data_IF_030015458366
#
_entry.id   IF_030015458366
#
_cell.length_a   1.000
_cell.length_b   1.000
_cell.length_c   1.000
_cell.angle_alpha   90.00
_cell.angle_beta   90.00
_cell.angle_gamma   90.00
#
_symmetry.space_group_name_H-M   'P 1'
#
loop_
_entity.id
_entity.type
_entity.pdbx_description
1 polymer ?
#
# COMPACT_ATOMS: atom_id res chain seq x y z
N UNK A 1 -18.10 -16.79 19.88
CA UNK A 1 -17.98 -16.76 18.75
C UNK A 1 -17.98 -17.54 17.57
N UNK A 2 -18.85 -17.45 16.63
CA UNK A 2 -19.56 -17.84 15.83
C UNK A 2 -18.63 -18.14 14.29
N UNK A 3 -17.71 -18.78 13.91
CA UNK A 3 -17.16 -19.26 13.05
C UNK A 3 -17.80 -19.80 12.53
N UNK A 4 -18.21 -19.57 10.66
CA UNK A 4 -18.64 -19.88 9.39
C UNK A 4 -17.79 -21.65 8.80
N UNK A 5 -18.86 -22.57 8.38
CA UNK A 5 -18.19 -24.09 8.23
C UNK A 5 -17.41 -23.88 7.29
N UNK A 6 -16.30 -23.34 7.12
CA UNK A 6 -15.14 -23.44 6.72
C UNK A 6 -13.96 -22.82 6.78
N UNK A 7 -13.84 -22.59 8.39
CA UNK A 7 -12.80 -22.75 9.40
C UNK A 7 -12.18 -21.48 8.73
N UNK A 8 -12.23 -20.13 7.70
CA UNK A 8 -11.71 -19.23 7.35
C UNK A 8 -12.43 -17.89 7.70
N UNK A 9 -12.46 -17.07 8.32
CA UNK A 9 -12.63 -15.89 9.23
C UNK A 9 -12.84 -15.21 7.99
N UNK A 10 -14.02 -14.65 8.12
CA UNK A 10 -14.71 -13.28 7.53
C UNK A 10 -13.74 -11.97 7.26
N UNK A 11 -13.82 -11.39 5.94
CA UNK A 11 -12.78 -10.57 5.50
C UNK A 11 -13.55 -9.31 6.65
N UNK A 12 -14.48 -9.12 7.69
CA UNK A 12 -14.83 -8.18 8.42
C UNK A 12 -14.06 -8.22 9.84
N UNK A 13 -14.02 -9.86 10.07
CA UNK A 13 -13.17 -10.27 11.35
C UNK A 13 -11.72 -9.90 11.08
N UNK A 14 -11.13 -10.01 10.00
CA UNK A 14 -10.06 -9.77 9.81
C UNK A 14 -10.04 -8.18 9.78
N UNK A 15 -10.28 -7.58 8.83
CA UNK A 15 -10.39 -5.84 9.69
C UNK A 15 -10.86 -5.69 10.49
N UNK A 16 -11.55 -6.00 11.90
CA UNK A 16 -11.63 -6.00 12.84
C UNK A 16 -10.17 -6.18 13.77
N UNK A 17 -9.81 -7.29 13.79
CA UNK A 17 -8.54 -7.46 13.95
C UNK A 17 -7.13 -6.65 13.67
N UNK A 18 -7.44 -6.20 12.47
CA UNK A 18 -6.31 -4.88 11.78
C UNK A 18 -6.10 -3.56 12.49
N UNK A 19 -7.46 -3.23 13.10
CA UNK A 19 -7.99 -1.92 13.28
C UNK A 19 -7.45 -2.51 15.35
N UNK A 20 -7.90 -3.83 16.21
CA UNK A 20 -7.22 -3.32 16.95
C UNK A 20 -5.87 -3.76 17.14
N UNK A 21 -5.22 -4.59 16.37
CA UNK A 21 -3.96 -4.71 16.08
C UNK A 21 -3.03 -3.15 16.12
N UNK A 22 -3.65 -2.37 15.07
CA UNK A 22 -2.84 -0.68 14.60
C UNK A 22 -3.56 0.07 16.05
N UNK A 23 -4.43 0.03 16.67
CA UNK A 23 -4.96 0.57 17.67
C UNK A 23 -3.74 0.10 19.01
N UNK A 24 -3.63 -1.01 19.43
CA UNK A 24 -2.87 -0.94 20.11
C UNK A 24 -1.20 -0.78 19.90
N UNK A 25 -1.02 -1.26 18.85
CA UNK A 25 0.07 -0.28 18.16
C UNK A 25 0.45 1.65 18.46
N UNK A 26 -0.69 1.93 18.21
CA UNK A 26 -0.45 3.20 18.39
C UNK A 26 -0.28 4.30 19.10
N UNK A 27 -0.23 3.74 20.45
CA UNK A 27 -0.29 3.82 21.97
C UNK A 27 0.80 3.61 22.46
N UNK A 28 1.63 2.90 21.73
CA UNK A 28 2.97 3.17 21.91
C UNK A 28 4.27 4.43 21.58
N UNK A 29 3.50 5.42 21.75
CA UNK A 29 4.11 7.16 21.37
C UNK A 29 4.35 7.84 23.04
N UNK A 30 3.63 6.70 23.90
CA UNK A 30 3.55 7.89 25.31
C UNK A 30 4.46 6.81 26.27
N UNK A 31 4.91 7.04 27.30
CA UNK A 31 5.93 6.98 28.45
C UNK A 31 5.80 6.13 28.94
N UNK A 32 5.48 4.99 28.34
CA UNK A 32 5.49 3.12 29.25
C UNK A 32 6.13 2.61 29.60
N UNK A 33 6.64 2.10 30.72
CA UNK A 33 7.85 0.98 31.26
C UNK A 33 8.04 0.23 30.14
N UNK A 34 9.20 -0.27 29.52
CA UNK A 34 9.51 -1.16 28.82
C UNK A 34 8.79 -2.70 29.41
N UNK A 35 8.59 -3.06 30.40
CA UNK A 35 7.89 -4.35 31.09
C UNK A 35 6.41 -4.43 30.56
N UNK A 36 5.95 -3.08 30.41
CA UNK A 36 4.60 -3.29 30.10
C UNK A 36 4.25 -2.98 28.60
N UNK A 37 5.31 -2.28 27.65
CA UNK A 37 5.50 -2.82 26.25
C UNK A 37 5.58 -4.11 26.10
N UNK A 38 6.41 -4.97 26.94
CA UNK A 38 6.82 -6.14 26.39
C UNK A 38 5.66 -7.36 26.82
N UNK A 39 4.84 -6.58 27.84
CA UNK A 39 4.05 -7.48 27.92
C UNK A 39 2.27 -7.34 27.25
N UNK A 40 2.25 -6.36 26.77
CA UNK A 40 1.71 -5.82 25.41
C UNK A 40 1.96 -6.57 24.10
N UNK A 41 3.12 -7.08 23.46
CA UNK A 41 3.69 -7.46 22.53
C UNK A 41 3.74 -9.24 22.52
N UNK A 42 3.59 -9.49 24.37
CA UNK A 42 3.05 -11.03 24.22
C UNK A 42 1.95 -11.03 24.14
N UNK A 43 0.27 -10.30 24.39
CA UNK A 43 -0.50 -10.28 24.39
C UNK A 43 -1.15 -10.20 22.87
N UNK A 44 -0.11 -9.25 22.08
CA UNK A 44 -0.92 -9.37 20.73
C UNK A 44 0.18 -10.27 19.58
N UNK A 45 0.80 -11.28 20.25
CA UNK A 45 1.04 -12.50 20.13
C UNK A 45 0.29 -13.46 19.72
N UNK A 46 -0.30 -13.35 21.71
CA UNK A 46 -1.35 -14.73 21.98
C UNK A 46 -2.84 -14.21 21.57
N UNK A 47 -2.86 -13.15 20.77
CA UNK A 47 -4.04 -12.33 19.93
C UNK A 47 -3.97 -12.73 18.48
N UNK A 48 -2.93 -12.93 17.83
CA UNK A 48 -2.69 -12.79 16.30
C UNK A 48 -2.42 -14.59 15.93
N UNK A 49 -2.28 -15.28 17.22
CA UNK A 49 -2.13 -16.68 17.51
C UNK A 49 -3.25 -17.44 18.03
N UNK A 50 -4.08 -17.28 18.57
CA UNK A 50 -5.64 -17.38 18.11
C UNK A 50 -6.15 -16.92 17.42
N UNK A 51 -6.24 -16.24 16.35
CA UNK A 51 -6.64 -16.53 14.95
C UNK A 51 -6.10 -17.46 13.90
N UNK A 52 -4.72 -18.25 14.38
CA UNK A 52 -4.14 -18.91 13.57
C UNK A 52 -4.27 -18.89 12.47
N UNK A 53 -5.32 -19.98 11.59
CA UNK A 53 -5.51 -20.76 10.80
C UNK A 53 -6.52 -19.93 10.08
N UNK A 54 -7.43 -18.98 11.07
CA UNK A 54 -8.93 -18.48 10.31
C UNK A 54 -8.26 -17.07 9.31
N UNK A 55 -6.83 -16.58 9.58
CA UNK A 55 -6.30 -15.94 8.95
C UNK A 55 -5.65 -15.70 7.60
N UNK A 56 -6.26 -14.98 6.83
CA UNK A 56 -5.53 -15.09 5.24
C UNK A 56 -3.68 -15.08 5.19
N UNK A 57 -3.19 -15.92 4.64
CA UNK A 57 -1.95 -16.31 4.32
C UNK A 57 -0.62 -14.86 4.57
N UNK A 58 -1.33 -13.59 3.70
CA UNK A 58 -0.60 -12.88 3.27
C UNK A 58 -0.91 -11.92 4.82
N UNK A 59 -2.03 -12.23 5.58
CA UNK A 59 -2.06 -11.10 6.96
C UNK A 59 -1.46 -11.88 7.97
N UNK A 60 -1.47 -13.27 7.88
CA UNK A 60 -0.56 -13.77 8.88
C UNK A 60 0.97 -13.33 8.88
N UNK A 61 1.77 -13.25 7.60
CA UNK A 61 3.23 -12.68 7.53
C UNK A 61 3.26 -11.82 7.87
N UNK A 62 2.36 -10.85 7.75
CA UNK A 62 2.05 -9.23 8.16
C UNK A 62 2.66 -9.13 9.39
N UNK A 63 1.23 -9.98 10.11
CA UNK A 63 1.45 -9.64 11.50
C UNK A 63 2.28 -10.32 12.58
N UNK A 64 3.20 -11.35 11.57
CA UNK A 64 4.70 -11.70 12.46
C UNK A 64 5.56 -10.87 12.42
N UNK A 65 5.56 -10.44 11.02
CA UNK A 65 6.82 -9.49 10.49
C UNK A 65 6.90 -8.03 11.45
N UNK A 66 5.47 -7.70 11.92
CA UNK A 66 5.72 -6.31 12.90
C UNK A 66 5.71 -6.85 14.31
N UNK A 67 5.14 -8.02 14.38
CA UNK A 67 5.45 -8.54 15.91
C UNK A 67 7.36 -8.57 16.36
N UNK A 68 7.79 -9.38 15.79
CA UNK A 68 8.90 -9.60 15.17
C UNK A 68 10.07 -7.77 15.37
N UNK A 69 9.33 -7.05 14.76
CA UNK A 69 10.04 -5.55 14.11
C UNK A 69 9.81 -4.99 16.31
N UNK A 70 8.86 -4.98 16.62
CA UNK A 70 8.62 -4.63 17.80
C UNK A 70 9.67 -4.97 19.34
N UNK A 71 9.45 -6.70 19.09
CA UNK A 71 10.67 -7.35 19.84
C UNK A 71 11.72 -6.93 19.39
N UNK A 72 12.28 -6.77 18.41
CA UNK A 72 13.85 -6.05 18.16
C UNK A 72 13.64 -4.48 18.76
N UNK A 73 12.91 -4.00 18.28
CA UNK A 73 13.05 -2.50 19.17
C UNK A 73 12.91 -2.25 20.58
N UNK A 74 12.39 -3.28 21.54
CA UNK A 74 12.61 -3.59 22.94
C UNK A 74 13.73 -4.28 23.24
N UNK A 75 14.24 -5.01 22.64
CA UNK A 75 15.60 -5.66 22.84
C UNK A 75 16.29 -4.65 22.41
N UNK A 76 16.50 -3.77 21.80
CA UNK A 76 17.12 -2.55 21.17
C UNK A 76 16.96 -1.26 22.61
N UNK A 77 15.86 -0.98 23.00
CA UNK A 77 15.81 -0.31 24.26
C UNK A 77 16.63 -0.98 25.63
N UNK A 78 15.91 -2.57 25.83
CA UNK A 78 16.73 -3.46 26.95
C UNK A 78 18.19 -3.02 27.29
N UNK A 79 18.62 -3.11 26.23
CA UNK A 79 20.02 -2.85 25.74
C UNK A 79 21.04 -1.40 25.83
N UNK A 80 19.76 -0.55 25.53
CA UNK A 80 20.24 1.08 25.81
C UNK A 80 20.27 1.49 27.72
N UNK A 81 19.40 1.02 28.18
CA UNK A 81 19.13 1.08 29.49
C UNK A 81 19.86 0.40 30.63
N UNK A 82 20.34 -1.01 30.30
CA UNK A 82 21.63 -1.94 31.20
C UNK A 82 22.39 -0.65 31.74
N UNK A 83 22.35 -0.86 32.61
CA UNK A 83 23.27 0.07 33.67
C UNK A 83 24.87 -0.55 33.35
N UNK A 84 25.93 0.31 32.59
CA UNK A 84 27.08 0.36 32.49
C UNK A 84 27.44 0.27 33.69
N UNK A 85 27.92 -0.83 34.59
CA UNK A 85 29.05 -1.11 35.65
C UNK A 85 30.00 -0.51 35.43
N UNK A 86 30.13 0.79 36.12
CA UNK A 86 31.35 1.32 36.51
C UNK A 86 32.01 0.72 37.82
N UNK A 87 32.40 -0.68 37.74
CA UNK A 87 33.19 -1.03 38.98
C UNK A 87 34.72 -0.55 38.60
N UNK A 88 34.93 0.82 39.05
CA UNK A 88 35.93 1.46 39.88
C UNK A 88 36.38 1.20 40.88
N UNK A 89 37.73 0.81 40.91
CA UNK A 89 38.27 0.09 42.27
C UNK A 89 39.00 1.33 42.82
N UNK A 90 38.73 1.99 43.93
CA UNK A 90 39.46 3.30 44.38
C UNK A 90 40.49 2.74 45.20
N UNK A 91 41.53 3.05 44.76
CA UNK A 91 43.08 2.78 45.50
C UNK A 91 43.71 4.55 45.84
N UNK A 92 43.96 4.87 47.12
CA UNK A 92 44.64 5.63 47.30
C UNK A 92 45.81 5.98 46.81
N UNK A 93 46.16 7.53 47.04
CA UNK A 93 48.03 7.66 47.23
C UNK A 93 48.40 8.74 47.07
N UNK A 94 48.91 9.93 47.80
CA UNK A 94 49.31 11.10 47.42
C UNK A 94 50.07 11.55 47.09
N UNK A 95 50.52 12.67 46.37
CA UNK A 95 51.10 13.68 45.62
C UNK A 95 52.00 13.77 46.07
N UNK A 96 53.83 14.59 45.79
CA UNK A 96 53.88 14.80 44.77
C UNK A 96 54.92 15.10 43.60
N UNK A 97 55.33 15.82 42.38
CA UNK A 97 56.26 15.87 41.47
C UNK A 97 57.70 16.34 42.14
N UNK A 98 58.77 16.96 41.23
CA UNK A 98 58.60 17.44 39.99
C UNK A 98 59.57 16.45 39.00
N UNK A 99 59.43 16.33 37.89
CA UNK A 99 60.07 17.14 36.51
C UNK A 99 61.96 16.83 36.48
N UNK A 100 62.62 16.76 35.13
CA UNK A 100 62.33 16.55 34.07
C UNK A 100 62.79 15.63 32.45
N UNK A 101 62.62 15.72 31.44
CA UNK A 101 63.07 14.87 30.11
C UNK A 101 64.48 15.00 29.55
N UNK A 102 65.18 14.65 28.60
CA UNK A 102 64.72 14.22 27.24
C UNK A 102 65.36 13.49 26.58
N UNK A 103 64.94 12.96 25.32
CA UNK A 103 65.65 12.42 23.90
C UNK A 103 65.92 11.58 23.90
N UNK A 104 65.86 10.25 22.48
CA UNK A 104 65.89 10.55 21.38
C UNK A 104 65.95 9.32 20.48
N UNK A 105 65.16 9.17 19.41
CA UNK A 105 65.56 8.90 17.77
C UNK A 105 65.01 7.99 16.95
N UNK A 106 64.68 8.75 16.00
CA UNK A 106 65.02 7.94 14.39
C UNK A 106 64.01 6.86 14.28
N UNK A 107 64.07 6.15 13.22
CA UNK A 107 63.77 6.91 11.35
C UNK A 107 62.85 6.24 11.11
N UNK A 108 62.14 6.30 10.02
CA UNK A 108 62.08 6.37 8.42
C UNK A 108 61.92 4.83 7.54
N UNK A 109 60.85 5.69 6.11
CA UNK A 109 60.29 4.97 5.45
C UNK A 109 61.53 3.91 4.63
N UNK A 110 61.19 2.95 3.91
CA UNK A 110 60.03 3.05 2.27
C UNK A 110 60.22 1.65 1.68
N UNK A 111 59.65 1.21 0.84
CA UNK A 111 59.61 0.51 -0.14
C UNK A 111 59.11 -0.88 -0.66
N UNK A 112 57.82 -1.46 -1.58
CA UNK A 112 58.45 -1.14 -2.99
C UNK A 112 57.44 -1.87 -3.81
N UNK A 113 56.64 -1.88 -5.14
CA UNK A 113 57.03 -1.66 -6.30
C UNK A 113 56.15 -3.46 -6.61
N UNK A 114 55.14 -3.80 -8.04
CA UNK A 114 54.27 -3.13 -9.02
C UNK A 114 53.23 -4.18 -10.02
N UNK A 115 53.17 -4.21 -10.92
CA UNK A 115 51.79 -4.38 -11.56
C UNK A 115 50.98 -5.43 -12.67
N UNK A 116 50.41 -5.62 -13.99
CA UNK A 116 49.67 -4.60 -14.63
C UNK A 116 47.65 -5.68 -14.58
N UNK A 117 46.79 -4.97 -15.07
CA UNK A 117 46.24 -4.63 -16.32
C UNK A 117 45.27 -4.45 -16.49
N UNK A 118 44.64 -3.70 -17.44
CA UNK A 118 43.45 -3.07 -17.90
C UNK A 118 42.55 -3.97 -18.47
N UNK A 119 41.47 -3.19 -18.36
CA UNK A 119 40.46 -3.38 -19.24
C UNK A 119 38.38 -2.66 -19.24
N UNK A 120 37.74 -2.66 -19.65
CA UNK A 120 36.56 -1.38 -19.66
C UNK A 120 35.68 -2.76 -20.19
N UNK A 121 34.02 -2.23 -19.99
CA UNK A 121 33.10 -2.25 -20.90
C UNK A 121 31.62 -2.43 -19.84
N UNK A 122 30.87 -1.08 -19.69
CA UNK A 122 29.61 -0.98 -20.71
C UNK A 122 28.41 -1.69 -20.94
N UNK A 123 27.37 -1.31 -20.32
CA UNK A 123 25.89 -1.00 -20.82
C UNK A 123 25.25 -2.27 -21.39
N UNK A 124 23.77 -2.16 -20.88
CA UNK A 124 22.34 -1.95 -21.34
C UNK A 124 21.89 -3.55 -22.12
N UNK A 125 20.41 -3.52 -21.30
CA UNK A 125 19.57 -3.74 -22.24
C UNK A 125 19.07 -4.56 -22.76
N UNK A 126 17.68 -5.35 -22.61
CA UNK A 126 16.91 -6.65 -23.81
C UNK A 126 16.53 -5.69 -25.06
N UNK A 127 16.74 -6.80 -25.66
CA UNK A 127 15.34 -7.02 -26.52
C UNK A 127 15.42 -8.12 -27.86
N UNK A 128 13.84 -9.01 -27.72
CA UNK A 128 14.17 -10.00 -29.29
C UNK A 128 14.20 -9.91 -30.23
N UNK A 129 13.94 -10.79 -30.90
CA UNK A 129 13.20 -11.03 -32.33
C UNK A 129 13.54 -12.37 -33.10
N UNK A 130 12.27 -13.43 -33.29
CA UNK A 130 12.15 -13.31 -34.60
C UNK A 130 13.13 -14.63 -35.18
N UNK A 131 12.11 -16.03 -35.68
CA UNK A 131 12.30 -16.86 -36.83
C UNK A 131 11.62 -17.62 -36.55
N UNK A 132 11.10 -18.77 -37.21
CA UNK A 132 9.98 -18.68 -39.03
C UNK A 132 9.37 -19.95 -39.13
N UNK A 133 8.31 -20.17 -39.22
CA UNK A 133 7.91 -20.94 -40.23
C UNK A 133 8.32 -22.51 -40.01
N UNK A 134 7.31 -23.62 -40.59
CA UNK A 134 6.80 -24.26 -41.59
C UNK A 134 5.28 -25.16 -40.90
N UNK A 135 5.18 -24.72 -42.07
CA UNK A 135 3.23 -24.90 -42.35
C UNK A 135 2.99 -26.43 -42.81
N UNK A 136 2.40 -27.43 -42.66
CA UNK A 136 1.67 -28.46 -43.77
C UNK A 136 0.60 -29.11 -43.05
N UNK A 137 -0.43 -29.57 -44.12
CA UNK A 137 -1.65 -29.73 -42.77
C UNK A 137 -2.16 -31.37 -43.03
N UNK A 138 -2.84 -31.40 -41.99
CA UNK A 138 -3.77 -32.62 -41.80
C UNK A 138 -4.87 -33.09 -40.78
N UNK A 139 -5.95 -32.93 -41.87
CA UNK A 139 -7.62 -33.39 -41.33
C UNK A 139 -6.97 -34.72 -40.88
N UNK A 140 -7.92 -35.40 -39.63
CA UNK A 140 -8.92 -35.71 -40.46
C UNK A 140 -10.11 -35.86 -39.10
N UNK A 141 -11.52 -35.62 -39.70
CA UNK A 141 -12.57 -36.03 -38.85
C UNK A 141 -12.71 -36.64 -37.64
N UNK A 142 -13.35 -36.52 -36.62
CA UNK A 142 -14.24 -36.85 -35.70
C UNK A 142 -14.71 -36.22 -34.68
N UNK A 143 -16.11 -36.61 -34.38
CA UNK A 143 -17.16 -36.40 -33.74
C UNK A 143 -17.04 -35.78 -31.90
N UNK A 144 -18.77 -34.81 -32.05
CA UNK A 144 -18.97 -33.99 -30.94
C UNK A 144 -18.87 -34.61 -29.96
N UNK A 145 -18.25 -33.91 -28.80
CA UNK A 145 -18.57 -33.68 -27.50
C UNK A 145 -18.48 -32.53 -26.52
N UNK A 146 -20.14 -32.15 -26.10
CA UNK A 146 -20.44 -31.11 -25.19
C UNK A 146 -19.29 -31.04 -24.28
N UNK A 147 -17.81 -29.66 -24.35
CA UNK A 147 -17.17 -29.62 -23.56
C UNK A 147 -17.96 -28.30 -22.55
N UNK A 148 -18.10 -28.61 -21.32
CA UNK A 148 -19.09 -27.81 -20.41
C UNK A 148 -18.57 -26.55 -20.42
N UNK A 149 -18.87 -25.32 -20.86
CA UNK A 149 -18.38 -23.95 -21.09
C UNK A 149 -18.67 -23.25 -19.77
N UNK A 150 -17.36 -23.46 -19.22
CA UNK A 150 -17.17 -22.82 -17.68
C UNK A 150 -17.46 -21.33 -18.16
N UNK A 151 -18.30 -20.92 -17.74
CA UNK A 151 -18.87 -19.18 -17.90
C UNK A 151 -17.53 -18.30 -17.24
N UNK A 152 -16.88 -18.14 -18.52
CA UNK A 152 -15.50 -17.15 -17.82
C UNK A 152 -15.83 -15.72 -18.09
N UNK A 153 -16.61 -14.97 -16.76
CA UNK A 153 -16.99 -13.67 -16.96
C UNK A 153 -15.91 -13.16 -17.99
N UNK A 154 -15.94 -12.77 -19.08
CA UNK A 154 -15.43 -12.11 -20.00
C UNK A 154 -15.45 -10.04 -19.02
N UNK A 155 -14.46 -9.90 -18.13
CA UNK A 155 -14.45 -8.41 -18.34
C UNK A 155 -13.79 -7.86 -19.60
N UNK A 156 -15.09 -6.76 -19.53
CA UNK A 156 -15.00 -6.33 -20.38
C UNK A 156 -13.99 -4.77 -20.34
N UNK A 157 -12.93 -5.07 -21.53
CA UNK A 157 -12.24 -3.95 -21.39
C UNK A 157 -12.50 -2.29 -21.97
N UNK A 158 -12.45 -1.17 -21.64
CA UNK A 158 -12.62 0.23 -22.46
C UNK A 158 -11.65 0.99 -22.68
N UNK A 159 -11.12 1.25 -23.56
CA UNK A 159 -10.06 2.59 -23.43
C UNK A 159 -10.46 3.46 -24.05
N UNK A 160 -10.31 4.97 -23.05
CA UNK A 160 -10.51 5.93 -23.80
C UNK A 160 -8.97 6.86 -23.63
N UNK A 161 -8.48 7.79 -24.75
CA UNK A 161 -7.35 8.10 -24.91
C UNK A 161 -7.08 9.43 -25.41
N UNK A 162 -6.32 10.24 -25.71
CA UNK A 162 -6.32 11.13 -26.41
C UNK A 162 -6.85 12.17 -27.08
N UNK A 163 -7.46 12.82 -25.62
CA UNK A 163 -8.60 13.99 -25.53
C UNK A 163 -8.19 14.87 -25.10
N UNK A 164 -8.32 16.16 -25.48
CA UNK A 164 -8.54 17.34 -24.75
C UNK A 164 -9.95 18.52 -24.93
N UNK A 165 -9.98 19.44 -23.50
CA UNK A 165 -10.72 19.89 -23.44
C UNK A 165 -12.09 19.03 -23.76
N UNK A 166 -12.09 18.13 -23.30
CA UNK A 166 -13.78 17.59 -23.18
C UNK A 166 -13.78 16.93 -21.80
N UNK A 167 -15.48 17.10 -21.89
CA UNK A 167 -16.01 16.09 -20.70
C UNK A 167 -16.09 14.43 -21.40
N UNK A 168 -15.94 13.60 -20.36
CA UNK A 168 -15.50 12.02 -20.97
C UNK A 168 -16.18 11.63 -19.73
N UNK A 169 -17.69 10.94 -20.29
CA UNK A 169 -18.48 9.71 -20.01
C UNK A 169 -18.84 8.62 -20.43
N UNK A 170 -17.93 7.41 -20.22
CA UNK A 170 -18.10 6.18 -20.68
C UNK A 170 -19.89 6.12 -21.30
N UNK A 171 -19.91 6.02 -22.04
CA UNK A 171 -21.30 4.76 -22.94
C UNK A 171 -21.10 3.98 -22.67
N UNK A 172 -21.85 2.83 -22.28
CA UNK A 172 -21.42 1.70 -22.32
C UNK A 172 -22.65 0.71 -22.42
N UNK A 173 -23.18 -0.22 -23.15
CA UNK A 173 -24.10 -0.97 -23.68
C UNK A 173 -24.55 -1.58 -22.54
N UNK A 174 -26.18 -1.62 -22.21
CA UNK A 174 -26.76 -2.48 -21.44
C UNK A 174 -26.17 -3.91 -21.50
N UNK A 175 -26.11 -4.34 -20.05
CA UNK A 175 -25.42 -5.65 -20.01
C UNK A 175 -24.01 -6.18 -19.94
N UNK A 176 -23.36 -4.86 -20.12
CA UNK A 176 -21.53 -5.28 -20.19
C UNK A 176 -21.00 -5.21 -18.89
N UNK A 177 -22.13 -5.25 -17.74
CA UNK A 177 -21.67 -6.29 -16.64
C UNK A 177 -20.26 -5.46 -15.97
N UNK A 178 -19.47 -6.63 -15.49
CA UNK A 178 -18.69 -5.81 -15.16
C UNK A 178 -16.93 -5.54 -16.03
N UNK A 179 -16.43 -4.27 -15.86
CA UNK A 179 -15.86 -3.94 -16.71
C UNK A 179 -14.36 -3.05 -16.00
N UNK A 180 -13.37 -3.38 -17.00
CA UNK A 180 -12.27 -2.35 -16.96
C UNK A 180 -12.26 -0.99 -17.28
N UNK A 181 -11.60 0.08 -17.29
CA UNK A 181 -11.59 1.41 -17.73
C UNK A 181 -10.17 1.81 -17.99
N UNK A 182 -9.81 1.97 -18.80
CA UNK A 182 -8.18 2.56 -19.34
C UNK A 182 -8.59 4.25 -20.00
N UNK A 183 -7.53 4.94 -19.14
CA UNK A 183 -7.68 5.83 -19.47
C UNK A 183 -6.18 6.73 -19.66
N UNK A 184 -6.00 7.22 -21.00
CA UNK A 184 -4.88 7.29 -21.48
C UNK A 184 -4.77 8.99 -21.85
N UNK A 185 -3.64 10.04 -21.59
CA UNK A 185 -3.15 10.49 -23.01
C UNK A 185 -4.22 12.11 -23.06
N UNK A 186 -5.15 12.17 -21.38
CA UNK A 186 -6.02 13.16 -21.51
C UNK A 186 -5.67 14.66 -21.04
N UNK A 187 -6.05 15.68 -21.79
CA UNK A 187 -5.55 16.99 -21.55
C UNK A 187 -6.39 18.17 -21.16
N UNK A 188 -6.94 18.82 -19.69
CA UNK A 188 -7.76 19.50 -19.29
C UNK A 188 -9.43 19.06 -19.75
N UNK A 189 -9.48 17.70 -19.13
CA UNK A 189 -10.88 17.33 -19.71
C UNK A 189 -11.43 16.84 -17.95
N UNK A 190 -12.91 16.96 -18.16
CA UNK A 190 -13.64 16.57 -17.32
C UNK A 190 -13.94 14.90 -17.41
N UNK A 191 -13.74 14.16 -16.64
CA UNK A 191 -13.78 12.58 -16.42
C UNK A 191 -14.95 12.41 -15.48
N UNK A 192 -16.10 12.38 -16.04
CA UNK A 192 -17.18 11.60 -14.79
C UNK A 192 -17.55 10.38 -14.89
N UNK A 193 -17.11 9.49 -14.07
CA UNK A 193 -17.63 7.93 -14.37
C UNK A 193 -19.01 7.73 -12.80
N UNK A 194 -19.34 8.58 -12.41
CA UNK A 194 -20.24 7.97 -11.64
C UNK A 194 -21.54 7.52 -12.61
N UNK A 195 -22.40 7.04 -12.00
CA UNK A 195 -23.51 6.04 -12.46
C UNK A 195 -24.70 7.21 -12.95
N UNK A 196 -25.13 7.19 -13.89
CA UNK A 196 -26.35 8.47 -14.25
C UNK A 196 -27.35 8.60 -13.57
N UNK A 197 -27.52 7.08 -12.89
CA UNK A 197 -29.25 7.40 -11.96
C UNK A 197 -28.69 6.61 -10.29
N UNK A 198 -28.97 7.02 -9.68
CA UNK A 198 -28.77 6.37 -8.23
C UNK A 198 -29.46 5.09 -8.07
N UNK A 199 -30.95 5.21 -8.75
CA UNK A 199 -31.66 4.45 -7.61
C UNK A 199 -32.18 2.61 -8.46
N UNK A 200 -31.08 1.98 -9.53
CA UNK A 200 -31.18 1.09 -9.79
C UNK A 200 -30.25 -0.05 -9.58
N UNK A 201 -30.95 -0.87 -8.42
CA UNK A 201 -30.06 -2.05 -7.89
C UNK A 201 -29.99 -3.60 -9.26
N UNK A 202 -29.98 -2.60 -10.48
CA UNK A 202 -30.16 -3.55 -11.63
C UNK A 202 -28.96 -4.30 -11.80
N UNK A 203 -28.71 -5.73 -11.86
CA UNK A 203 -27.53 -6.52 -12.14
C UNK A 203 -27.21 -6.36 -13.53
N UNK A 204 -27.80 -5.77 -14.52
CA UNK A 204 -28.13 -5.31 -15.91
C UNK A 204 -26.59 -3.65 -16.17
N UNK A 205 -26.55 -3.43 -15.16
CA UNK A 205 -25.83 -2.29 -15.49
C UNK A 205 -24.33 -2.34 -15.18
N UNK A 206 -23.64 -1.56 -16.16
CA UNK A 206 -21.73 -1.81 -15.65
C UNK A 206 -21.16 -1.20 -14.64
N UNK A 207 -20.93 -2.30 -14.47
CA UNK A 207 -19.85 -2.39 -12.89
C UNK A 207 -18.62 -2.10 -13.16
N UNK A 208 -18.09 -0.74 -12.95
CA UNK A 208 -16.37 0.20 -13.00
C UNK A 208 -15.52 -1.52 -12.28
N UNK A 209 -14.57 -2.15 -12.16
CA UNK A 209 -14.26 -2.85 -10.87
C UNK A 209 -12.50 -2.00 -10.95
N UNK A 210 -12.01 -2.30 -12.35
CA UNK A 210 -10.61 -1.75 -12.57
C UNK A 210 -10.88 -0.60 -13.13
N UNK A 211 -10.03 0.85 -12.60
CA UNK A 211 -9.69 2.20 -13.51
C UNK A 211 -7.97 2.30 -13.58
N UNK A 212 -7.88 2.02 -14.76
CA UNK A 212 -6.16 2.38 -14.98
C UNK A 212 -6.43 3.67 -15.20
N UNK A 213 -5.68 5.02 -15.03
CA UNK A 213 -5.29 5.71 -15.69
C UNK A 213 -3.93 6.70 -15.53
N UNK A 214 -3.37 7.19 -16.76
CA UNK A 214 -1.88 7.39 -17.69
C UNK A 214 -2.25 8.01 -18.05
N UNK A 215 -0.86 9.45 -18.05
CA UNK A 215 -0.95 10.57 -17.99
C UNK A 215 -1.92 11.65 -18.72
N UNK A 216 -2.39 11.97 -17.49
CA UNK A 216 -3.61 12.96 -17.23
C UNK A 216 -3.15 14.28 -16.81
N UNK A 217 -3.66 15.25 -17.26
CA UNK A 217 -2.80 16.25 -16.95
C UNK A 217 -3.73 17.62 -17.10
N UNK A 218 -4.21 18.34 -16.13
CA UNK A 218 -4.80 19.70 -15.65
C UNK A 218 -6.39 18.85 -15.84
N UNK A 219 -6.48 17.34 -15.62
CA UNK A 219 -7.78 16.97 -15.30
C UNK A 219 -8.70 16.92 -13.99
N UNK A 220 -10.11 16.90 -14.37
CA UNK A 220 -10.83 16.65 -12.79
C UNK A 220 -11.31 15.45 -13.27
N UNK A 221 -11.19 14.21 -12.19
CA UNK A 221 -11.61 12.84 -12.73
C UNK A 221 -12.53 12.95 -11.10
N UNK A 222 -13.90 12.39 -11.47
CA UNK A 222 -14.67 11.72 -10.60
C UNK A 222 -15.21 10.40 -10.82
N UNK A 223 -15.25 9.65 -10.17
CA UNK A 223 -15.20 8.32 -9.91
C UNK A 223 -15.93 7.52 -8.57
N UNK A 224 -17.17 6.50 -8.68
CA UNK A 224 -17.39 6.19 -7.46
C UNK A 224 -16.60 5.41 -6.78
N UNK A 225 -17.02 4.73 -5.54
CA UNK A 225 -16.35 3.61 -4.66
C UNK A 225 -16.21 2.11 -5.84
N UNK A 226 -14.74 1.98 -6.52
CA UNK A 226 -15.00 1.01 -6.77
C UNK A 226 -15.12 -0.58 -6.11
N UNK A 227 -15.45 -1.68 -6.28
CA UNK A 227 -15.62 -2.79 -5.61
C UNK A 227 -14.14 -3.13 -6.11
N UNK A 228 -13.27 -2.88 -7.08
CA UNK A 228 -11.84 -3.20 -7.22
C UNK A 228 -10.77 -2.09 -7.25
N UNK A 229 -9.61 -2.01 -7.98
CA UNK A 229 -8.44 -1.41 -7.75
C UNK A 229 -8.59 -0.21 -8.54
N UNK A 230 -8.17 0.72 -7.84
CA UNK A 230 -7.69 2.35 -9.17
C UNK A 230 -6.35 2.35 -8.49
N UNK A 231 -5.47 2.11 -10.23
CA UNK A 231 -3.85 3.01 -10.77
C UNK A 231 -3.69 3.61 -11.36
N UNK A 232 -3.42 5.10 -10.83
CA UNK A 232 -2.83 6.22 -11.22
C UNK A 232 -1.43 6.11 -11.84
N UNK A 233 -1.12 6.97 -12.61
CA UNK A 233 0.41 7.01 -13.44
C UNK A 233 0.77 7.95 -14.14
N UNK A 234 1.62 9.15 -13.47
CA UNK A 234 1.82 10.13 -14.79
C UNK A 234 0.49 11.32 -14.37
N UNK A 235 -0.24 11.12 -13.21
CA UNK A 235 -1.16 12.51 -13.22
C UNK A 235 -0.43 14.03 -12.96
N UNK A 236 -0.46 14.90 -13.80
CA UNK A 236 0.08 16.06 -13.75
C UNK A 236 -1.11 17.32 -13.19
N UNK A 237 -1.15 18.25 -12.18
CA UNK A 237 -2.16 19.25 -12.40
C UNK A 237 -3.42 18.80 -12.09
N UNK A 238 -3.47 17.69 -11.43
CA UNK A 238 -4.77 16.77 -11.28
C UNK A 238 -6.06 17.15 -10.34
N UNK A 239 -6.74 17.26 -10.13
CA UNK A 239 -8.01 16.62 -9.22
C UNK A 239 -8.58 15.22 -9.33
N UNK A 240 -8.46 14.31 -8.50
CA UNK A 240 -9.19 12.81 -8.87
C UNK A 240 -9.81 12.64 -7.11
N UNK A 241 -10.82 12.39 -7.72
CA UNK A 241 -11.69 11.86 -6.52
C UNK A 241 -12.15 10.31 -7.22
N UNK A 242 -12.24 9.54 -6.47
CA UNK A 242 -11.93 7.73 -6.37
C UNK A 242 -12.22 7.14 -5.26
N UNK A 243 -13.12 6.25 -4.94
CA UNK A 243 -13.06 5.04 -3.96
C UNK A 243 -12.69 3.80 -4.74
N UNK A 244 -11.43 3.33 -3.97
CA UNK A 244 -11.54 1.65 -4.42
C UNK A 244 -11.01 0.49 -3.21
N UNK A 245 -10.53 -0.92 -3.75
CA UNK A 245 -10.13 -1.79 -2.80
C UNK A 245 -9.06 -1.54 -2.37
N UNK A 246 -8.49 -0.85 -3.57
CA UNK A 246 -7.12 -0.90 -3.86
C UNK A 246 -6.56 0.33 -4.45
N UNK A 247 -5.49 1.02 -3.95
CA UNK A 247 -5.26 2.61 -4.60
C UNK A 247 -3.95 2.48 -4.08
N UNK A 248 -3.33 2.81 -5.84
CA UNK A 248 -1.92 2.75 -6.20
C UNK A 248 -1.57 4.09 -7.26
N UNK A 249 -0.47 5.35 -6.95
CA UNK A 249 -0.61 6.20 -7.52
C UNK A 249 1.06 6.56 -7.47
N UNK A 250 1.43 6.07 -8.73
CA UNK A 250 2.90 6.78 -9.39
C UNK A 250 3.05 7.87 -10.26
N UNK A 251 4.82 8.28 -9.91
CA UNK A 251 5.41 9.27 -10.98
C UNK A 251 4.39 10.55 -11.33
N UNK A 252 3.86 10.91 -10.37
CA UNK A 252 2.50 11.91 -10.72
C UNK A 252 2.99 13.13 -9.87
N UNK A 253 2.44 14.64 -10.11
CA UNK A 253 2.99 15.60 -9.74
C UNK A 253 1.56 16.59 -9.36
N UNK A 254 1.74 17.59 -8.45
CA UNK A 254 0.85 18.19 -7.96
C UNK A 254 -0.26 18.03 -8.10
N UNK A 255 -0.76 16.60 -7.53
CA UNK A 255 -2.25 16.33 -7.99
C UNK A 255 -2.89 15.99 -6.06
N UNK A 256 -4.30 16.88 -6.43
CA UNK A 256 -4.83 16.27 -5.43
C UNK A 256 -5.87 15.26 -5.57
N UNK A 257 -5.98 14.27 -4.40
CA UNK A 257 -6.67 12.70 -4.53
C UNK A 257 -7.59 12.78 -3.45
N UNK A 258 -8.78 13.33 -3.56
CA UNK A 258 -10.28 12.23 -2.33
C UNK A 258 -10.39 11.45 -2.47
N UNK A 259 -10.09 10.59 -1.51
CA UNK A 259 -9.89 8.95 -1.71
C UNK A 259 -10.88 8.35 -0.62
N UNK A 260 -11.06 7.03 -1.01
CA UNK A 260 -12.24 6.02 -0.36
C UNK A 260 -11.42 5.02 -0.33
N UNK A 261 -10.35 4.44 0.67
CA UNK A 261 -9.73 2.93 0.32
C UNK A 261 -9.76 1.96 1.41
N UNK A 262 -10.33 0.93 1.31
CA UNK A 262 -10.43 -0.08 2.30
C UNK A 262 -8.83 -0.73 2.71
N UNK A 263 -8.15 -0.21 2.16
CA UNK A 263 -6.18 -0.62 2.09
C UNK A 263 -5.36 0.32 2.29
N UNK A 264 -4.13 0.25 2.43
CA UNK A 264 -3.29 1.06 2.22
C UNK A 264 -2.80 1.97 1.07
N UNK A 265 -2.77 3.07 0.95
CA UNK A 265 -2.40 3.84 -0.21
C UNK A 265 -1.08 3.18 -0.71
N UNK A 266 -1.01 2.71 -2.06
CA UNK A 266 0.47 2.70 -2.30
C UNK A 266 0.50 4.15 -2.98
N UNK A 267 1.75 5.01 -2.75
CA UNK A 267 2.39 6.11 -3.18
C UNK A 267 4.20 5.64 -3.60
N UNK A 268 4.05 5.94 -5.15
CA UNK A 268 5.78 6.00 -5.50
C UNK A 268 6.08 6.91 -6.38
N UNK A 269 7.41 7.24 -6.28
CA UNK A 269 7.85 8.56 -7.03
C UNK A 269 7.11 10.04 -6.93
N UNK A 270 5.90 10.37 -6.27
CA UNK A 270 4.81 11.54 -6.19
C UNK A 270 5.74 12.71 -5.82
N UNK A 271 5.60 14.06 -6.43
CA UNK A 271 5.66 14.87 -5.62
C UNK A 271 4.71 15.89 -5.54
N UNK A 272 4.04 16.33 -4.41
CA UNK A 272 3.51 17.76 -4.12
C UNK A 272 1.53 16.65 -4.06
N UNK A 273 1.61 15.83 -3.47
CA UNK A 273 0.50 15.25 -3.65
C UNK A 273 -0.49 15.79 -2.07
N UNK A 274 -1.43 15.84 -2.02
CA UNK A 274 -2.19 15.99 -1.15
C UNK A 274 -3.66 15.31 -1.15
N UNK A 275 -4.01 14.73 0.03
CA UNK A 275 -5.21 13.46 0.13
C UNK A 275 -5.97 14.70 0.91
N UNK A 276 -7.40 14.09 0.51
CA UNK A 276 -8.63 14.25 0.96
C UNK A 276 -9.28 13.03 1.60
N UNK A 277 -10.39 12.99 2.08
CA UNK A 277 -11.61 12.58 2.45
C UNK A 277 -12.58 12.59 0.97
N UNK A 278 -12.80 11.62 0.54
CA UNK A 278 -13.77 10.97 -0.47
C UNK A 278 -15.28 11.72 0.18
N UNK A 279 -16.19 12.49 -0.85
CA UNK A 279 -16.87 13.49 -0.35
C UNK A 279 -18.25 12.52 -0.05
N UNK A 280 -19.01 12.72 1.07
CA UNK A 280 -19.82 11.41 1.62
C UNK A 280 -21.02 11.59 0.80
N UNK A 281 -21.43 12.83 -0.01
CA UNK A 281 -22.82 12.91 -0.49
C UNK A 281 -22.32 11.85 -1.90
N UNK A 282 -20.90 11.41 -2.04
CA UNK A 282 -21.20 10.70 -3.37
C UNK A 282 -21.24 8.99 -2.94
N UNK A 283 -21.27 8.98 -1.81
CA UNK A 283 -21.37 7.67 -1.17
C UNK A 283 -23.10 7.63 -1.10
N UNK A 284 -23.48 8.16 -0.40
CA UNK A 284 -25.65 8.06 -1.23
C UNK A 284 -25.75 7.28 -2.39
N UNK A 285 -25.41 7.12 -3.31
CA UNK A 285 -25.52 6.93 -4.80
C UNK A 285 -25.43 5.23 -4.72
N UNK A 286 -25.63 4.46 -3.22
CA UNK A 286 -25.81 3.09 -2.77
C UNK A 286 -27.04 3.19 -2.09
N UNK A 287 -27.70 2.18 -1.68
CA UNK A 287 -28.89 2.26 -1.36
C UNK A 287 -28.62 1.17 0.48
N UNK A 288 -29.13 1.96 0.81
CA UNK A 288 -29.13 2.27 2.71
C UNK A 288 -28.99 1.29 3.39
N UNK A 289 -28.90 0.21 2.69
CA UNK A 289 -28.40 -1.26 3.60
C UNK A 289 -26.83 -1.68 4.40
N UNK A 290 -26.35 -0.58 3.68
CA UNK A 290 -25.16 -0.68 4.66
C UNK A 290 -24.68 0.25 5.47
N UNK A 291 -25.40 1.04 5.53
CA UNK A 291 -25.18 2.32 6.49
C UNK A 291 -25.82 2.12 8.08
N UNK A 292 -25.70 1.13 8.51
CA UNK A 292 -26.46 0.73 9.89
C UNK A 292 -25.31 0.38 10.72
N UNK A 293 -24.03 0.25 10.22
CA UNK A 293 -22.77 0.06 11.17
C UNK A 293 -21.56 0.55 11.41
N UNK A 294 -21.73 1.99 10.89
CA UNK A 294 -20.64 3.09 11.09
C UNK A 294 -20.67 4.24 11.48
N UNK A 295 -22.19 4.93 12.23
CA UNK A 295 -21.98 6.04 13.02
C UNK A 295 -21.79 5.35 14.44
N UNK A 296 -20.64 6.07 14.98
CA UNK A 296 -20.43 6.97 15.82
C UNK A 296 -18.88 7.57 15.89
N UNK A 297 -18.74 8.69 15.49
CA UNK A 297 -17.74 9.82 16.25
C UNK A 297 -18.23 10.09 17.73
N UNK A 298 -18.17 9.78 18.65
CA UNK A 298 -17.72 10.08 20.16
C UNK A 298 -17.99 11.91 20.10
N UNK A 299 -19.11 12.41 20.42
CA UNK A 299 -18.69 14.19 21.08
C UNK A 299 -18.91 14.01 22.84
N UNK A 300 -17.52 14.13 22.58
CA UNK A 300 -17.45 14.50 24.01
C UNK A 300 -15.54 14.47 24.30
N UNK A 301 -15.76 15.87 24.05
CA UNK A 301 -14.35 16.72 24.83
C UNK A 301 -13.71 17.66 23.94
N UNK A 302 -14.75 18.80 24.07
CA UNK A 302 -13.51 20.39 24.12
C UNK A 302 -14.24 21.02 24.58
N UNK A 303 -14.00 21.35 25.68
CA UNK A 303 -14.23 22.58 26.71
C UNK A 303 -12.99 22.81 26.95
N UNK A 304 -12.76 23.89 27.08
CA UNK A 304 -11.62 24.58 27.71
C UNK A 304 -10.14 25.39 26.52
N UNK A 305 -10.32 26.62 26.10
CA UNK A 305 -9.66 27.63 26.55
C UNK A 305 -10.51 28.71 26.85
N UNK A 306 -9.70 29.20 27.79
CA UNK A 306 -9.98 31.08 28.55
C UNK A 306 -8.96 31.27 27.71
N UNK A 307 -9.37 32.88 27.80
CA UNK A 307 -8.11 33.98 27.09
C UNK A 307 -7.19 34.01 27.98
#
# INVERSE_FOLDING_TARGET
>A
MATNEQGVMSTAQSAELHSLFHSQKQEEQSSTPITDISKRISSLRTLVDSFGEGLPKYDRGRYANQITELESKVAILRAKEKPKSRFTFTKPKPKPSPSPSPGTDQSRASSTIPPPTSSQATSNVSSLTASSFVNVPHAPDSTAAPSSSTSTSASTMHTISSLTDTLVRPELAPGTGAYTLSLSHLYRCVIDLCPPHPDATDVTKPTLTTLHAKDLQQCIMVAPVLPGSAMLSEMVDCLVIVGAQQFRIHSSINTQVLLNVASLPVIEHCTNLAFGAYPPFLLSTQPASAYLLNRRPKADEMTGVRE
#
